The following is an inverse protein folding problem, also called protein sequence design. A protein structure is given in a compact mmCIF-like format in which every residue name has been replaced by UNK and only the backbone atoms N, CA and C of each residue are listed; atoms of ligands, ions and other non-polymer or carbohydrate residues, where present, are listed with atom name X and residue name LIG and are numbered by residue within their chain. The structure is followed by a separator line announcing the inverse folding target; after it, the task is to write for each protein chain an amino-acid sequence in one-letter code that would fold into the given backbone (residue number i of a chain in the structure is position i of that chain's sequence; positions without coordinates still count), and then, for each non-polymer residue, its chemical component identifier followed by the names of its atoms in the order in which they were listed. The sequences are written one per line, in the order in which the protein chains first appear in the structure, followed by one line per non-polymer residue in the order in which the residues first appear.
data_IF_184489077777
#
_entry.id   IF_184489077777
#
_cell.length_a   1.000
_cell.length_b   1.000
_cell.length_c   1.000
_cell.angle_alpha   90.00
_cell.angle_beta   90.00
_cell.angle_gamma   90.00
#
_symmetry.space_group_name_H-M   'P 1'
#
loop_
_entity.id
_entity.type
_entity.pdbx_description
1 polymer ?
#
# COMPACT_ATOMS: atom_id res chain seq x y z
N UNK A 1 -19.88 -6.90 -22.99
CA UNK A 1 -19.74 -6.19 -22.26
C UNK A 1 -18.37 -6.07 -21.31
N UNK A 2 -17.32 -5.38 -21.68
CA UNK A 2 -15.72 -6.13 -21.09
C UNK A 2 -15.87 -5.28 -19.66
N UNK A 3 -15.60 -5.91 -18.43
CA UNK A 3 -15.79 -5.40 -17.09
C UNK A 3 -14.47 -4.48 -17.01
N UNK A 4 -14.74 -3.40 -16.37
CA UNK A 4 -13.86 -2.42 -17.13
C UNK A 4 -13.31 -2.55 -15.73
N UNK A 5 -11.92 -3.05 -15.82
CA UNK A 5 -10.40 -3.81 -14.64
C UNK A 5 -10.27 -2.04 -13.40
N UNK A 6 -11.32 -2.45 -12.68
CA UNK A 6 -10.69 -1.45 -11.59
C UNK A 6 -9.39 -1.40 -10.82
N UNK A 7 -8.79 -0.69 -10.47
CA UNK A 7 -7.70 -0.77 -9.18
C UNK A 7 -8.30 -0.97 -8.53
N UNK A 8 -7.36 -2.28 -7.42
CA UNK A 8 -7.23 -2.66 -6.45
C UNK A 8 -6.42 -2.20 -6.04
N UNK A 9 -6.31 -2.07 -4.37
CA UNK A 9 -5.13 -2.40 -3.50
C UNK A 9 -4.53 -3.87 -3.93
N UNK A 10 -2.80 -3.71 -3.67
CA UNK A 10 -2.02 -4.67 -3.31
C UNK A 10 -1.30 -4.96 -2.80
N UNK A 11 -1.79 -6.14 -1.60
CA UNK A 11 -0.92 -6.58 -0.40
C UNK A 11 0.01 -7.22 -0.53
N UNK A 12 0.75 -7.79 0.37
CA UNK A 12 1.72 -9.03 0.47
C UNK A 12 1.17 -9.37 1.79
N UNK A 13 1.30 -10.83 2.28
CA UNK A 13 1.02 -11.97 3.07
C UNK A 13 2.82 -12.14 3.91
N UNK A 14 2.68 -12.76 4.79
CA UNK A 14 3.70 -13.00 5.55
C UNK A 14 4.69 -14.39 4.62
N UNK A 15 4.27 -15.00 3.94
CA UNK A 15 4.94 -15.70 2.99
C UNK A 15 5.32 -15.00 1.38
N UNK A 16 5.30 -13.51 1.37
CA UNK A 16 5.74 -13.00 0.51
C UNK A 16 4.92 -13.12 -0.95
N UNK A 17 3.49 -13.43 -0.78
CA UNK A 17 2.61 -13.44 -1.98
C UNK A 17 1.73 -11.99 -1.91
N UNK A 18 1.74 -12.28 -3.44
CA UNK A 18 1.31 -10.53 -3.52
C UNK A 18 -0.49 -10.65 -3.32
N UNK A 19 -1.38 -10.39 -2.75
CA UNK A 19 -2.86 -10.51 -2.50
C UNK A 19 -3.46 -9.18 -3.32
N UNK A 20 -4.27 -9.41 -3.74
CA UNK A 20 -5.44 -8.25 -4.13
C UNK A 20 -6.49 -7.93 -3.38
N UNK A 21 -6.78 -6.99 -3.14
CA UNK A 21 -8.11 -6.86 -2.41
C UNK A 21 -9.33 -5.79 -3.04
N UNK A 22 -10.01 -6.82 -3.91
CA UNK A 22 -11.04 -6.08 -4.76
C UNK A 22 -12.28 -5.09 -3.89
N UNK A 23 -12.32 -5.06 -2.52
CA UNK A 23 -12.94 -3.90 -1.55
C UNK A 23 -12.76 -3.26 -1.33
N UNK A 24 -11.65 -2.44 -1.99
CA UNK A 24 -10.57 -1.55 -1.39
C UNK A 24 -10.37 -0.77 -2.98
N UNK A 25 -10.27 0.07 -3.60
CA UNK A 25 -9.50 0.44 -4.68
C UNK A 25 -8.62 1.48 -4.39
N UNK A 26 -7.54 1.26 -5.22
CA UNK A 26 -5.99 1.87 -5.25
C UNK A 26 -6.22 2.92 -4.49
N UNK A 27 -4.95 3.38 -3.63
CA UNK A 27 -4.96 4.53 -3.38
C UNK A 27 -3.06 5.06 -3.04
N UNK A 28 -2.71 6.21 -3.69
CA UNK A 28 -1.60 6.48 -3.58
C UNK A 28 -1.22 7.89 -2.08
N UNK A 29 -0.15 7.81 -1.79
CA UNK A 29 0.61 8.59 -1.28
C UNK A 29 1.32 9.75 -1.87
N UNK A 30 0.70 11.19 -1.60
CA UNK A 30 0.87 12.57 -1.57
C UNK A 30 1.46 13.77 -0.93
N UNK A 31 2.71 13.49 -0.36
CA UNK A 31 3.12 14.38 0.99
C UNK A 31 2.36 13.47 2.33
N UNK A 32 1.35 14.58 2.97
CA UNK A 32 0.50 13.72 3.67
C UNK A 32 -0.95 13.85 3.41
N UNK A 33 -1.10 13.52 2.26
CA UNK A 33 -2.43 13.21 2.22
C UNK A 33 -2.74 11.92 0.96
N UNK A 34 -3.82 11.07 1.10
CA UNK A 34 -3.88 9.62 0.53
C UNK A 34 -5.26 10.51 -0.91
N UNK A 35 -5.07 9.89 -1.87
CA UNK A 35 -5.11 9.91 -3.24
C UNK A 35 -5.83 8.60 -4.15
N UNK A 36 -6.90 8.70 -4.80
CA UNK A 36 -7.59 7.60 -4.73
C UNK A 36 -6.72 7.60 -6.24
N UNK A 37 -6.09 6.50 -6.72
CA UNK A 37 -5.39 6.44 -8.31
C UNK A 37 -6.44 6.05 -9.42
N UNK A 38 -6.24 6.85 -10.75
CA UNK A 38 -6.93 6.47 -11.69
C UNK A 38 -5.99 5.77 -12.50
N UNK A 39 -6.79 5.26 -13.49
CA UNK A 39 -6.26 4.57 -14.77
C UNK A 39 -5.10 5.86 -15.60
N UNK A 40 -5.23 6.91 -15.40
CA UNK A 40 -4.21 7.74 -16.03
C UNK A 40 -2.82 8.11 -15.16
N UNK A 41 -3.28 7.62 -13.96
CA UNK A 41 -1.82 7.84 -12.97
C UNK A 41 -0.96 6.64 -12.35
N UNK A 42 -1.40 5.88 -13.53
CA UNK A 42 -0.45 4.80 -13.61
C UNK A 42 0.38 4.28 -14.86
N UNK A 43 1.39 3.16 -14.70
CA UNK A 43 1.77 2.63 -15.65
C UNK A 43 1.98 1.62 -15.62
N UNK A 44 2.00 0.30 -16.66
CA UNK A 44 2.49 -1.48 -16.66
C UNK A 44 3.40 -1.16 -15.55
N UNK A 45 4.01 -1.77 -14.90
CA UNK A 45 5.19 -2.12 -13.88
C UNK A 45 6.24 -1.96 -14.67
N UNK A 46 7.43 -1.28 -14.52
CA UNK A 46 8.66 -1.14 -15.72
C UNK A 46 9.52 -2.21 -15.67
N UNK A 47 9.97 -2.56 -17.35
CA UNK A 47 10.96 -3.90 -16.73
C UNK A 47 12.11 -3.66 -15.83
N UNK A 48 12.24 -4.82 -15.56
CA UNK A 48 13.17 -4.57 -14.58
C UNK A 48 12.69 -4.15 -12.80
N UNK A 49 11.75 -4.03 -12.82
CA UNK A 49 11.24 -3.55 -11.89
C UNK A 49 10.72 -4.56 -10.55
N UNK A 50 11.24 -4.67 -9.47
CA UNK A 50 10.59 -5.91 -8.32
C UNK A 50 9.59 -4.88 -7.45
N UNK A 51 9.35 -6.11 -6.64
CA UNK A 51 8.24 -5.64 -5.41
C UNK A 51 8.49 -5.97 -4.21
N UNK A 52 8.68 -5.19 -3.55
CA UNK A 52 9.48 -5.17 -2.02
C UNK A 52 8.50 -4.85 -0.59
N UNK A 53 8.13 -5.88 0.21
CA UNK A 53 6.89 -5.49 1.27
C UNK A 53 7.68 -4.40 2.62
N UNK A 54 6.66 -3.73 2.83
CA UNK A 54 6.77 -2.93 3.73
C UNK A 54 6.86 -3.28 5.41
N UNK A 55 7.47 -4.03 5.86
CA UNK A 55 7.02 -4.33 7.35
C UNK A 55 6.19 -3.43 8.14
N UNK A 56 5.52 -3.83 8.80
CA UNK A 56 4.61 -3.20 9.58
C UNK A 56 3.74 -2.02 9.39
N UNK A 57 3.82 -2.25 7.89
CA UNK A 57 2.82 -1.02 7.40
C UNK A 57 1.54 -1.86 6.46
N UNK A 58 0.67 -0.81 7.45
CA UNK A 58 -0.86 -1.26 6.69
C UNK A 58 -1.25 -0.97 5.55
N UNK A 59 -1.86 -1.49 4.42
CA UNK A 59 -1.85 -0.50 3.07
C UNK A 59 -2.93 -0.14 3.53
N UNK A 60 -3.58 1.69 2.47
CA UNK A 60 -4.77 2.09 2.56
C UNK A 60 -5.24 1.80 1.68
N UNK A 61 -6.55 1.64 1.32
CA UNK A 61 -7.24 2.08 0.67
C UNK A 61 -8.61 2.86 -0.03
N UNK A 62 -9.33 3.13 -0.45
CA UNK A 62 -10.90 3.60 -0.59
C UNK A 62 -11.76 2.40 -0.76
N UNK A 63 -12.73 2.52 0.05
CA UNK A 63 -13.28 1.03 0.16
C UNK A 63 -14.33 1.65 -0.94
N UNK A 64 -14.45 0.21 -1.30
CA UNK A 64 -15.42 0.18 -2.44
C UNK A 64 -17.52 0.61 -2.49
N UNK A 65 -17.94 0.74 -1.59
CA UNK A 65 -19.17 0.78 -0.78
C UNK A 65 -19.20 2.53 -0.27
N UNK A 66 -18.82 3.06 0.77
CA UNK A 66 -18.55 3.82 1.35
C UNK A 66 -17.57 5.15 0.49
N UNK A 67 -16.59 4.61 0.10
CA UNK A 67 -15.40 5.82 -0.60
C UNK A 67 -14.83 5.92 0.24
N UNK A 68 -14.36 5.52 1.68
CA UNK A 68 -13.93 6.42 2.54
C UNK A 68 -12.88 5.62 2.59
N UNK A 69 -11.33 6.20 2.71
CA UNK A 69 -10.08 5.91 3.02
C UNK A 69 -10.08 4.64 4.50
N UNK A 70 -9.26 3.38 4.08
CA UNK A 70 -9.85 2.49 4.95
C UNK A 70 -8.36 1.64 5.16
N UNK A 71 -8.24 1.09 6.24
CA UNK A 71 -7.21 -0.04 6.55
C UNK A 71 -7.26 -0.89 5.47
N UNK A 72 -6.57 -1.81 4.73
CA UNK A 72 -7.25 -2.47 3.63
C UNK A 72 -5.89 -3.99 3.20
N UNK A 73 -6.28 -4.22 4.73
CA UNK A 73 -5.91 -5.27 4.61
C UNK A 73 -6.63 -6.99 4.91
N UNK A 74 -6.59 -8.15 4.92
CA UNK A 74 -5.02 -8.51 5.40
C UNK A 74 -3.85 -8.70 5.15
N UNK A 75 -2.55 -8.56 5.46
CA UNK A 75 -0.91 -8.45 4.78
C UNK A 75 -0.47 -6.88 4.97
N UNK A 76 0.96 -6.74 4.33
CA UNK A 76 1.61 -5.63 4.42
C UNK A 76 1.62 -4.69 2.84
N UNK A 77 1.76 -3.56 3.21
CA UNK A 77 2.04 -2.69 2.26
C UNK A 77 3.10 -2.95 1.37
N UNK A 78 3.18 -2.96 -0.02
CA UNK A 78 4.10 -3.58 -1.11
C UNK A 78 4.73 -2.14 -1.64
N UNK A 79 5.78 -2.41 -2.26
CA UNK A 79 6.54 -1.09 -3.11
C UNK A 79 7.17 -1.87 -4.13
N UNK A 80 6.87 -0.71 -5.25
CA UNK A 80 7.90 -1.16 -6.69
C UNK A 80 9.14 -0.60 -6.59
N UNK A 81 10.22 -1.19 -6.48
CA UNK A 81 11.72 -0.86 -7.15
C UNK A 81 11.79 -0.45 -8.11
N UNK A 82 12.08 0.33 -8.61
CA UNK A 82 11.79 1.12 -9.94
C UNK A 82 13.19 1.28 -10.72
N UNK A 83 13.49 0.68 -11.74
CA UNK A 83 14.89 1.32 -12.61
C UNK A 83 15.52 2.68 -12.86
N UNK A 84 16.58 2.68 -12.73
CA UNK A 84 17.40 3.69 -13.26
C UNK A 84 16.39 4.88 -14.44
N UNK A 85 16.24 5.62 -14.12
CA UNK A 85 15.46 6.35 -15.15
C UNK A 85 14.02 7.10 -14.89
N UNK A 86 13.26 6.14 -14.09
CA UNK A 86 12.17 6.27 -13.31
C UNK A 86 12.23 7.07 -12.36
N UNK A 87 10.99 8.01 -12.62
CA UNK A 87 10.44 8.58 -10.95
C UNK A 87 9.46 8.70 -10.56
N UNK A 88 9.14 8.97 -9.77
CA UNK A 88 7.50 8.33 -8.72
C UNK A 88 7.05 9.48 -8.24
N UNK A 89 5.89 10.04 -9.13
CA UNK A 89 4.97 10.84 -9.10
C UNK A 89 4.02 11.01 -7.29
N UNK A 90 3.83 9.10 -7.11
CA UNK A 90 3.48 8.63 -5.73
C UNK A 90 3.84 7.91 -4.82
N UNK A 91 3.93 7.71 -3.85
CA UNK A 91 4.37 6.70 -2.87
C UNK A 91 3.32 5.80 -2.55
N UNK A 92 3.38 4.21 -1.56
CA UNK A 92 2.80 3.66 -1.40
C UNK A 92 1.66 4.15 -0.55
N UNK A 93 0.90 4.12 -0.27
CA UNK A 93 -0.20 4.55 0.44
C UNK A 93 -0.65 3.40 1.71
N UNK A 94 0.50 3.86 3.03
CA UNK A 94 0.33 3.03 3.80
C UNK A 94 0.50 3.96 5.30
N UNK A 95 -0.35 3.26 6.60
CA UNK A 95 -0.29 3.81 7.74
C UNK A 95 1.01 2.67 8.45
N UNK A 96 1.84 3.33 9.31
CA UNK A 96 2.27 2.54 10.47
C UNK A 96 1.29 2.04 11.22
N UNK A 97 1.93 0.25 11.55
CA UNK A 97 1.47 -0.16 13.20
C UNK A 97 2.68 0.33 13.87
N UNK A 98 1.35 0.90 15.26
CA UNK A 98 2.24 1.55 16.64
C UNK A 98 3.34 0.53 16.62
N UNK A 99 4.19 0.90 17.74
CA UNK A 99 5.21 0.05 18.07
C UNK A 99 5.08 0.40 19.29
N UNK A 100 4.22 -0.81 19.51
CA UNK A 100 4.14 -0.41 21.08
C UNK A 100 5.71 -1.17 21.60
N UNK A 101 6.20 -0.05 22.23
CA UNK A 101 7.64 0.16 23.09
C UNK A 101 7.02 -0.94 24.26
N UNK A 102 7.68 -1.62 24.50
CA UNK A 102 7.74 -2.16 25.86
C UNK A 102 8.57 -1.54 26.96
N UNK A 103 7.21 -1.64 28.26
CA UNK A 103 7.60 -0.54 29.45
C UNK A 103 9.12 -0.45 30.09
N UNK A 104 9.52 0.59 29.86
CA UNK A 104 10.74 0.64 31.05
C UNK A 104 10.88 -0.49 32.10
N UNK A 105 12.34 -0.88 32.45
CA UNK A 105 13.03 -1.42 33.05
C UNK A 105 12.66 -0.61 34.78
N UNK A 106 12.36 -0.66 35.62
CA UNK A 106 12.09 -0.18 36.87
C UNK A 106 13.22 -0.37 37.15
N UNK A 107 14.48 -0.37 37.69
CA UNK A 107 15.82 -0.36 38.49
C UNK A 107 14.97 0.24 39.65
N UNK A 108 14.50 -0.49 40.56
CA UNK A 108 14.43 -0.49 41.79
C UNK A 108 15.54 0.07 42.47
N UNK A 109 15.61 1.32 43.38
CA UNK A 109 16.36 1.58 44.41
C UNK A 109 15.28 0.91 45.96
#
# INVERSE_FOLDING_TARGET
MGKMAMLSVAASDRAGQVLRNDNARAVARAGRYFVELRKSDIIPLPEGASLMRLPGRVPVGADVSSGEFVQAGPGEAIAAILPQGYTRTFVPAYVSQSHTSRTSHTTGL
#
